data_IF_800664158211
#
_entry.id   IF_800664158211
#
_cell.length_a   1.000
_cell.length_b   1.000
_cell.length_c   1.000
_cell.angle_alpha   90.00
_cell.angle_beta   90.00
_cell.angle_gamma   90.00
#
_symmetry.space_group_name_H-M   'P 1'
#
loop_
_entity.id
_entity.type
_entity.pdbx_description
1 polymer ?
#
# COMPACT_ATOMS: atom_id res chain seq x y z
N UNK A 1 27.53 -6.13 5.32
CA UNK A 1 27.28 -6.94 4.24
C UNK A 1 25.85 -6.61 3.41
N UNK A 2 24.71 -5.95 4.43
CA UNK A 2 23.43 -6.34 4.00
C UNK A 2 23.43 -5.34 2.86
N UNK A 3 23.85 -4.18 2.78
CA UNK A 3 23.57 -2.94 1.77
C UNK A 3 23.95 -3.33 0.21
N UNK A 4 24.96 -3.97 0.02
CA UNK A 4 24.94 -4.66 -1.48
C UNK A 4 24.56 -5.86 -1.58
N UNK A 5 23.91 -6.52 -1.18
CA UNK A 5 22.55 -7.84 -1.45
C UNK A 5 21.42 -7.16 -1.53
N UNK A 6 20.82 -6.24 -1.39
CA UNK A 6 19.79 -5.12 -1.29
C UNK A 6 19.69 -4.69 -2.73
N UNK A 7 20.94 -3.67 -3.13
CA UNK A 7 21.08 -3.60 -4.53
C UNK A 7 21.04 -4.32 -5.53
N UNK A 8 21.62 -5.68 -5.44
CA UNK A 8 21.30 -6.11 -6.64
C UNK A 8 19.74 -7.00 -6.65
N UNK A 9 19.13 -7.20 -4.93
CA UNK A 9 18.12 -7.91 -5.10
C UNK A 9 16.84 -7.05 -5.83
N UNK A 10 16.94 -5.91 -5.62
CA UNK A 10 16.00 -4.99 -5.91
C UNK A 10 16.76 -5.32 -7.99
N UNK A 11 17.53 -4.65 -8.25
CA UNK A 11 17.58 -4.77 -9.47
C UNK A 11 17.18 -5.79 -10.23
N UNK A 12 17.25 -7.35 -9.75
CA UNK A 12 16.52 -8.48 -10.09
C UNK A 12 14.92 -8.26 -9.94
N UNK A 13 14.23 -7.84 -9.13
CA UNK A 13 12.82 -7.79 -8.97
C UNK A 13 12.57 -6.73 -9.58
N UNK A 14 13.12 -5.40 -10.14
CA UNK A 14 12.59 -4.60 -10.58
C UNK A 14 12.83 -5.23 -12.54
N UNK A 15 13.49 -6.31 -12.93
CA UNK A 15 13.47 -7.52 -13.77
C UNK A 15 12.95 -8.30 -13.88
N UNK A 16 12.13 -8.47 -13.19
CA UNK A 16 11.16 -9.48 -13.25
C UNK A 16 9.83 -8.69 -13.47
N UNK A 17 9.63 -7.36 -12.61
CA UNK A 17 8.95 -6.79 -12.96
C UNK A 17 8.71 -6.18 -14.68
N UNK A 18 9.56 -6.22 -14.81
CA UNK A 18 9.40 -5.42 -16.12
C UNK A 18 9.01 -6.76 -17.00
N UNK A 19 9.38 -7.79 -17.07
CA UNK A 19 8.82 -9.10 -17.42
C UNK A 19 8.10 -9.26 -17.46
N UNK A 20 7.03 -9.42 -16.05
CA UNK A 20 5.93 -9.67 -16.04
C UNK A 20 5.20 -8.47 -15.14
N UNK A 21 4.79 -7.67 -15.33
CA UNK A 21 4.09 -6.80 -14.93
C UNK A 21 2.60 -7.22 -13.91
N UNK A 22 1.95 -8.39 -14.70
CA UNK A 22 0.73 -8.27 -13.97
C UNK A 22 1.03 -9.68 -12.93
N UNK A 23 2.12 -10.21 -12.66
CA UNK A 23 2.27 -11.10 -11.74
C UNK A 23 2.29 -10.23 -10.36
N UNK A 24 1.49 -10.73 -9.74
CA UNK A 24 0.75 -10.33 -8.35
C UNK A 24 0.42 -11.38 -7.57
N UNK A 25 0.87 -12.83 -7.90
CA UNK A 25 0.54 -13.55 -7.04
C UNK A 25 1.76 -14.22 -5.54
N UNK A 26 1.62 -14.42 -4.83
CA UNK A 26 2.80 -14.62 -3.21
C UNK A 26 4.01 -14.56 -4.20
N UNK A 27 5.08 -14.16 -3.43
CA UNK A 27 6.35 -13.62 -3.62
C UNK A 27 6.58 -12.76 -5.09
N UNK A 28 5.38 -11.56 -5.42
CA UNK A 28 5.44 -11.17 -6.32
C UNK A 28 6.87 -9.85 -6.47
N UNK A 29 7.53 -9.22 -7.33
CA UNK A 29 8.09 -8.42 -7.44
C UNK A 29 7.77 -7.47 -6.62
N UNK A 30 6.75 -6.64 -6.32
CA UNK A 30 6.38 -5.51 -6.05
C UNK A 30 6.21 -5.55 -4.47
N UNK A 31 5.49 -6.95 -3.96
CA UNK A 31 5.38 -7.40 -2.81
C UNK A 31 6.99 -7.27 -2.19
N UNK A 32 8.06 -7.74 -2.65
CA UNK A 32 9.56 -7.66 -2.56
C UNK A 32 10.12 -7.04 -1.89
N UNK A 33 10.05 -5.95 -3.33
CA UNK A 33 10.54 -4.44 -2.98
C UNK A 33 9.81 -3.44 -2.18
N UNK A 34 8.60 -3.70 -1.82
CA UNK A 34 7.96 -2.83 -1.16
C UNK A 34 8.74 -3.50 0.75
N UNK A 35 9.25 -4.65 0.27
CA UNK A 35 9.46 -5.16 1.98
C UNK A 35 10.59 -4.79 2.08
N UNK A 36 11.69 -4.99 1.02
CA UNK A 36 13.03 -4.36 0.53
C UNK A 36 13.37 -2.99 1.17
N UNK A 37 12.26 -1.79 0.30
CA UNK A 37 12.31 -0.22 1.20
C UNK A 37 11.73 -0.32 2.27
N UNK A 38 10.84 -1.08 2.98
CA UNK A 38 10.66 -1.16 4.54
C UNK A 38 11.57 -1.02 5.36
N UNK A 39 12.66 -2.40 5.12
CA UNK A 39 13.99 -2.71 5.71
C UNK A 39 14.50 -1.66 5.68
N UNK A 40 14.81 -0.63 4.63
CA UNK A 40 16.00 -0.03 4.44
C UNK A 40 15.51 1.49 4.62
N UNK A 41 14.54 2.09 5.43
CA UNK A 41 13.91 3.01 5.28
C UNK A 41 13.49 4.11 4.36
N UNK A 42 13.28 3.51 2.88
CA UNK A 42 13.07 4.31 2.01
C UNK A 42 11.53 4.28 1.40
N UNK A 43 10.66 5.01 2.20
CA UNK A 43 8.97 5.00 2.92
C UNK A 43 8.82 5.17 1.31
N UNK A 44 9.11 5.97 0.22
CA UNK A 44 8.44 6.97 -0.86
C UNK A 44 9.02 5.34 -2.09
N UNK A 45 9.92 4.74 -1.54
CA UNK A 45 10.03 3.59 -2.28
C UNK A 45 9.25 2.14 -2.18
N UNK A 46 9.08 2.27 -0.71
CA UNK A 46 7.89 1.64 -0.14
C UNK A 46 6.50 1.48 -0.73
N UNK A 47 5.88 2.93 -0.34
CA UNK A 47 4.73 3.43 -1.20
C UNK A 47 4.33 2.95 -2.44
N UNK A 48 5.45 3.70 -3.72
CA UNK A 48 5.32 3.40 -4.52
C UNK A 48 5.19 1.68 -5.27
N UNK A 49 5.63 1.40 -4.96
CA UNK A 49 5.77 -0.61 -4.75
C UNK A 49 4.17 -1.10 -4.48
N UNK A 50 3.58 -0.40 -3.48
CA UNK A 50 2.16 -0.84 -2.86
C UNK A 50 1.56 -0.30 -3.69
N UNK A 51 1.66 0.67 -4.32
CA UNK A 51 0.82 1.89 -4.77
C UNK A 51 0.59 0.75 -6.25
N UNK A 52 1.90 0.24 -6.97
CA UNK A 52 1.47 -0.39 -7.73
C UNK A 52 1.05 -1.78 -7.92
N UNK A 53 1.33 -2.49 -6.56
CA UNK A 53 0.62 -3.49 -6.03
C UNK A 53 -0.71 -3.33 -6.15
N UNK A 54 -1.22 -2.90 -5.37
CA UNK A 54 -2.64 -2.82 -5.25
C UNK A 54 -3.51 -2.34 -6.26
N UNK A 55 -2.96 -1.72 -7.25
CA UNK A 55 -3.40 -0.97 -8.73
C UNK A 55 -3.90 -2.74 -9.92
N UNK A 56 -2.70 -3.54 -9.36
CA UNK A 56 -2.85 -4.20 -10.46
C UNK A 56 -3.78 -5.74 -9.49
N UNK A 57 -3.58 -5.89 -8.24
CA UNK A 57 -4.46 -6.58 -7.84
C UNK A 57 -4.98 -5.68 -6.71
N UNK A 58 -6.60 -5.64 -7.27
CA UNK A 58 -7.29 -4.79 -6.93
C UNK A 58 -7.89 -5.46 -5.60
N UNK A 59 -7.55 -6.44 -5.09
CA UNK A 59 -8.18 -7.56 -4.03
C UNK A 59 -7.34 -7.60 -3.11
N UNK A 60 -6.27 -7.20 -3.17
CA UNK A 60 -4.94 -7.06 -2.22
C UNK A 60 -5.11 -6.16 -1.07
N UNK A 61 -6.24 -6.69 0.12
CA UNK A 61 -6.93 -6.02 1.14
C UNK A 61 -5.21 -5.34 2.27
N UNK A 62 -4.63 -6.09 2.17
CA UNK A 62 -3.01 -6.14 3.19
C UNK A 62 -2.42 -4.75 2.78
N UNK A 63 -2.13 -5.32 1.03
CA UNK A 63 -1.47 -3.89 0.30
C UNK A 63 -2.07 -2.84 0.98
N UNK A 64 -3.63 -2.41 0.81
CA UNK A 64 -4.27 -1.63 0.94
C UNK A 64 -4.25 -0.90 2.29
N UNK A 65 -4.05 -2.56 3.21
CA UNK A 65 -4.04 -1.47 4.79
C UNK A 65 -2.87 -1.05 5.36
N UNK A 66 -1.45 -1.38 4.88
CA UNK A 66 -0.42 -0.88 5.03
C UNK A 66 -0.05 0.41 4.12
N UNK A 67 -0.55 0.70 2.77
CA UNK A 67 -0.98 2.03 2.37
C UNK A 67 -1.58 2.62 3.55
N UNK A 68 -2.27 2.59 3.68
CA UNK A 68 -3.41 3.36 4.28
C UNK A 68 -2.95 3.58 5.52
N UNK A 69 -2.02 2.66 6.11
CA UNK A 69 -1.28 3.23 7.54
C UNK A 69 -0.19 4.15 7.16
N UNK A 70 0.55 3.98 6.09
CA UNK A 70 1.80 4.90 5.88
C UNK A 70 1.16 6.46 5.23
N UNK A 71 -0.33 6.18 5.07
CA UNK A 71 -0.66 7.45 4.73
C UNK A 71 -1.32 8.51 6.03
N UNK A 72 -1.88 7.26 6.53
CA UNK A 72 -2.51 8.06 8.35
C UNK A 72 -1.25 8.56 9.04
N UNK A 73 -0.01 7.72 8.72
CA UNK A 73 1.51 8.54 9.28
C UNK A 73 1.83 9.53 9.16
N UNK A 74 1.68 9.98 7.85
CA UNK A 74 2.14 11.06 6.91
C UNK A 74 0.86 12.23 6.88
N UNK A 75 0.04 11.88 7.39
CA UNK A 75 -0.89 12.74 6.95
C UNK A 75 -1.34 13.03 5.56
N UNK A 76 -1.06 12.24 4.88
CA UNK A 76 -1.87 12.64 3.33
C UNK A 76 -3.39 11.29 3.20
N UNK A 77 -4.27 12.51 4.25
CA UNK A 77 -5.76 12.34 4.43
C UNK A 77 -6.42 12.22 3.00
N UNK A 78 -5.91 12.56 2.11
CA UNK A 78 -6.63 12.36 1.03
C UNK A 78 -6.51 11.37 0.56
N UNK A 79 -5.16 10.29 0.28
CA UNK A 79 -4.38 9.63 0.03
C UNK A 79 -4.99 8.38 0.38
N UNK A 80 -5.19 8.24 2.02
CA UNK A 80 -5.53 7.51 2.81
C UNK A 80 -7.50 7.53 2.29
N UNK A 81 -8.06 8.19 2.65
CA UNK A 81 -9.42 8.35 2.03
C UNK A 81 -9.92 7.32 0.88
N UNK A 82 -9.07 7.72 -0.47
CA UNK A 82 -8.86 7.07 -1.52
C UNK A 82 -8.72 5.22 -1.30
N UNK A 83 -7.44 5.10 -0.51
CA UNK A 83 -7.19 3.77 -0.61
C UNK A 83 -8.04 2.88 0.78
N UNK A 84 -8.78 3.39 1.52
CA UNK A 84 -9.94 3.15 2.48
C UNK A 84 -11.18 2.71 1.61
N UNK A 85 -11.21 3.73 0.72
CA UNK A 85 -12.54 3.61 0.01
C UNK A 85 -13.08 2.22 -0.99
N UNK A 86 -11.17 2.42 -2.05
CA UNK A 86 -11.19 1.24 -2.21
C UNK A 86 -11.00 -0.34 -1.27
N UNK A 87 -10.42 0.00 -0.16
CA UNK A 87 -10.30 -1.38 0.87
C UNK A 87 -12.02 -1.48 1.36
N UNK A 88 -12.79 -0.70 1.56
CA UNK A 88 -14.35 -1.70 1.74
C UNK A 88 -14.80 -2.07 0.70
N UNK A 89 -14.72 -1.43 -0.69
CA UNK A 89 -15.37 -2.18 -1.87
C UNK A 89 -14.85 -3.82 -1.61
N UNK A 90 -13.87 -4.20 -1.28
CA UNK A 90 -12.93 -4.96 -1.12
C UNK A 90 -14.17 -6.01 -0.14
N UNK A 91 -13.37 -5.65 0.53
CA UNK A 91 -14.41 -5.98 2.38
C UNK A 91 -15.37 -5.19 3.23
N UNK A 92 -16.38 -4.90 2.56
CA UNK A 92 -16.78 -3.88 3.29
C UNK A 92 -16.70 -3.74 4.79
N UNK A 93 -16.46 -5.32 5.78
CA UNK A 93 -16.79 -5.33 6.94
C UNK A 93 -15.43 -5.73 7.92
N UNK A 94 -14.36 -5.17 7.28
CA UNK A 94 -13.03 -5.13 7.75
C UNK A 94 -13.07 -3.78 8.92
N UNK A 95 -13.01 -4.34 9.94
CA UNK A 95 -13.03 -3.41 11.05
C UNK A 95 -12.29 -2.32 11.29
N UNK A 96 -10.96 -2.75 10.76
CA UNK A 96 -9.34 -1.91 10.75
C UNK A 96 -10.06 -0.81 9.33
N UNK A 97 -10.70 -1.26 8.32
CA UNK A 97 -10.71 -0.68 7.22
C UNK A 97 -11.29 0.77 7.34
N UNK A 98 -12.45 0.24 8.61
CA UNK A 98 -14.15 0.85 8.69
C UNK A 98 -13.02 2.42 9.70
N UNK A 99 -12.59 1.60 10.95
CA UNK A 99 -11.92 2.53 11.59
C UNK A 99 -11.53 3.43 10.95
N UNK A 100 -10.46 3.30 10.72
CA UNK A 100 -9.18 4.21 9.90
C UNK A 100 -9.95 5.04 8.45
N UNK A 101 -10.86 4.97 8.12
CA UNK A 101 -11.63 6.01 7.58
C UNK A 101 -12.45 6.39 8.19
N UNK A 102 -12.98 6.35 9.52
CA UNK A 102 -13.98 7.13 10.29
C UNK A 102 -12.80 8.47 10.41
N UNK A 103 -12.36 7.19 11.44
CA UNK A 103 -10.84 8.28 11.77
C UNK A 103 -10.06 9.62 10.77
N UNK A 104 -9.98 9.04 9.39
CA UNK A 104 -9.64 10.25 8.31
C UNK A 104 -10.85 11.09 7.90
N UNK A 105 -12.10 11.00 8.09
CA UNK A 105 -13.25 11.80 8.02
C UNK A 105 -12.95 12.80 8.74
N UNK A 106 -13.30 12.12 10.22
CA UNK A 106 -12.94 13.14 11.68
C UNK A 106 -11.88 13.97 11.40
N UNK A 107 -10.62 13.72 10.82
CA UNK A 107 -8.93 14.81 10.56
C UNK A 107 -9.56 16.10 9.56
N UNK A 108 -10.07 15.42 8.60
CA UNK A 108 -11.15 16.85 7.38
C UNK A 108 -12.20 17.71 7.71
N UNK A 109 -13.03 17.32 9.17
CA UNK A 109 -14.15 17.87 9.39
C UNK A 109 -15.30 17.24 8.64
N UNK A 110 -14.98 16.10 7.71
CA UNK A 110 -15.73 15.92 7.08
C UNK A 110 -16.86 14.89 7.15
N UNK A 111 -17.64 15.03 8.58
CA UNK A 111 -18.61 14.31 9.41
C UNK A 111 -19.53 13.53 8.27
N UNK A 112 -20.06 14.02 7.46
CA UNK A 112 -21.16 13.67 6.85
C UNK A 112 -21.09 12.59 5.62
N UNK A 113 -19.33 12.22 5.49
CA UNK A 113 -18.80 11.25 4.30
C UNK A 113 -17.91 10.50 5.31
N UNK A 114 -18.09 10.70 6.54
CA UNK A 114 -17.91 8.92 7.69
C UNK A 114 -19.41 7.93 7.43
N UNK A 115 -20.70 8.40 7.22
CA UNK A 115 -21.32 7.36 7.43
C UNK A 115 -22.05 6.79 6.06
N UNK A 116 -21.41 6.69 5.24
CA UNK A 116 -21.91 6.27 3.33
C UNK A 116 -21.09 5.06 3.71
#
# INVERSE_FOLDING_TARGET
MVKGENEDAIEMLKKARRLIPDYVHAGNPYRLLADIYKKTGDLEGQIRELEALTSIDENNIEGCKELAQIYYDRRRDNDLIDILSRATMINPFDSKVRNMRGTAYERQQRFNEAII
#
